data_IF_030699803333
#
_entry.id   IF_030699803333
#
_cell.length_a   1.000
_cell.length_b   1.000
_cell.length_c   1.000
_cell.angle_alpha   90.00
_cell.angle_beta   90.00
_cell.angle_gamma   90.00
#
_symmetry.space_group_name_H-M   'P 1'
#
loop_
_entity.id
_entity.type
_entity.pdbx_description
1 polymer ?
#
# COMPACT_ATOMS: atom_id res chain seq x y z
N UNK A 1 -18.60 30.94 -7.77
CA UNK A 1 -19.06 30.33 -6.53
C UNK A 1 -19.17 29.05 -6.77
N UNK A 2 -18.36 28.25 -7.11
CA UNK A 2 -18.56 26.51 -6.83
C UNK A 2 -17.88 25.95 -6.07
N UNK A 3 -18.42 26.23 -4.74
CA UNK A 3 -17.34 25.73 -3.75
C UNK A 3 -17.68 23.65 -3.98
N UNK A 4 -16.76 23.27 -3.89
CA UNK A 4 -16.59 22.17 -4.36
C UNK A 4 -15.79 21.55 -3.14
N UNK A 5 -16.36 21.03 -2.08
CA UNK A 5 -15.64 20.45 -0.52
C UNK A 5 -14.43 19.64 -0.80
N UNK A 6 -13.34 20.09 -0.19
CA UNK A 6 -11.82 19.89 -0.18
C UNK A 6 -12.06 18.86 1.03
N UNK A 7 -12.45 17.31 0.62
CA UNK A 7 -12.00 16.03 0.95
C UNK A 7 -12.11 15.21 1.00
N UNK A 8 -10.43 15.06 0.52
CA UNK A 8 -9.67 14.13 0.82
C UNK A 8 -8.50 14.07 1.65
N UNK A 9 -9.02 14.15 2.88
CA UNK A 9 -8.11 13.30 4.06
C UNK A 9 -7.80 12.38 3.87
N UNK A 10 -7.01 11.95 2.77
CA UNK A 10 -6.43 10.29 3.28
C UNK A 10 -5.40 10.50 4.25
N UNK A 11 -5.89 10.28 5.22
CA UNK A 11 -5.27 10.45 6.71
C UNK A 11 -4.25 9.09 6.11
N UNK A 12 -3.04 9.69 5.91
CA UNK A 12 -2.01 8.67 5.93
C UNK A 12 -1.55 7.59 6.92
N UNK A 13 -2.81 7.26 7.45
CA UNK A 13 -2.87 5.86 8.79
C UNK A 13 -1.68 5.70 8.35
N UNK A 14 -0.52 6.07 9.58
CA UNK A 14 0.89 4.74 9.39
C UNK A 14 0.47 3.37 8.95
N UNK A 15 0.49 2.71 7.71
CA UNK A 15 0.20 1.31 7.75
C UNK A 15 1.05 0.26 7.84
N UNK A 16 0.55 0.56 9.42
CA UNK A 16 0.85 -0.88 10.23
C UNK A 16 -0.10 -2.11 9.66
N UNK A 17 0.93 -2.59 8.37
CA UNK A 17 0.32 -4.01 7.58
C UNK A 17 -1.23 -3.95 8.30
N UNK A 18 -2.12 -3.78 7.13
CA UNK A 18 -3.56 -3.98 7.69
C UNK A 18 -3.70 -5.88 6.50
N UNK A 19 -3.09 -6.54 7.22
CA UNK A 19 -3.35 -7.84 6.60
C UNK A 19 -5.25 -7.89 6.87
N UNK A 20 -5.75 -7.83 5.81
CA UNK A 20 -6.57 -7.74 5.53
C UNK A 20 -7.02 -9.04 4.78
N UNK A 21 -6.43 -10.18 5.92
CA UNK A 21 -7.34 -11.53 5.88
C UNK A 21 -8.62 -11.61 6.02
N UNK A 22 -9.63 -11.84 5.14
CA UNK A 22 -11.25 -12.33 5.59
C UNK A 22 -11.34 -14.13 6.23
N UNK A 23 -10.67 -13.28 7.98
CA UNK A 23 -10.08 -15.16 8.60
C UNK A 23 -10.39 -14.54 9.92
N UNK A 24 -11.29 -15.30 10.80
CA UNK A 24 -11.94 -14.77 11.88
C UNK A 24 -10.69 -14.28 13.06
N UNK A 25 -11.34 -13.57 14.06
CA UNK A 25 -10.82 -12.77 15.01
C UNK A 25 -10.20 -13.80 16.56
N UNK A 26 -9.05 -14.99 15.88
CA UNK A 26 -8.53 -15.36 17.26
C UNK A 26 -7.35 -15.21 16.72
N UNK A 27 -6.33 -14.87 17.85
CA UNK A 27 -4.77 -14.62 17.67
C UNK A 27 -4.28 -15.77 17.46
N UNK A 28 -3.16 -16.33 16.74
CA UNK A 28 -2.13 -17.66 16.44
C UNK A 28 -1.40 -17.28 15.36
N UNK A 29 -0.52 -17.74 15.62
CA UNK A 29 0.91 -17.17 15.27
C UNK A 29 0.79 -18.56 13.85
N UNK A 30 0.23 -17.45 12.78
CA UNK A 30 0.19 -17.95 11.66
C UNK A 30 1.54 -18.18 10.73
N UNK A 31 2.29 -19.32 10.96
CA UNK A 31 3.60 -19.83 10.48
C UNK A 31 3.45 -20.41 9.10
N UNK A 32 1.97 -20.56 8.66
CA UNK A 32 1.87 -21.54 7.46
C UNK A 32 0.26 -21.04 6.46
N UNK A 33 -0.23 -20.13 6.89
CA UNK A 33 -1.04 -19.96 5.75
C UNK A 33 -0.94 -18.63 4.60
N UNK A 34 -1.40 -19.28 3.38
CA UNK A 34 -1.31 -18.28 1.94
C UNK A 34 -1.58 -16.84 2.49
N UNK A 35 -0.69 -16.33 2.23
CA UNK A 35 -1.16 -14.68 2.67
C UNK A 35 -0.05 -13.64 1.42
N UNK A 36 -1.07 -12.44 1.97
CA UNK A 36 -0.49 -11.29 1.36
C UNK A 36 0.37 -10.40 2.56
N UNK A 37 1.35 -10.38 2.63
CA UNK A 37 2.05 -8.99 3.46
C UNK A 37 1.84 -7.94 3.02
N UNK A 38 1.42 -6.76 2.94
CA UNK A 38 1.98 -5.34 2.31
C UNK A 38 2.36 -4.35 3.61
N UNK A 39 3.23 -3.66 2.62
CA UNK A 39 4.43 -2.84 3.43
C UNK A 39 4.21 -1.37 2.57
N UNK A 40 4.50 -0.49 3.36
CA UNK A 40 4.26 0.78 2.56
C UNK A 40 5.08 2.11 2.64
N UNK A 41 5.82 2.37 1.66
CA UNK A 41 6.91 3.45 2.09
C UNK A 41 6.79 4.95 1.65
N UNK A 42 7.11 6.12 1.80
CA UNK A 42 7.08 7.50 1.64
C UNK A 42 8.52 8.21 1.22
N UNK A 43 8.68 8.35 -0.31
CA UNK A 43 9.63 9.34 -0.24
C UNK A 43 9.24 10.57 -0.36
N UNK A 44 10.19 11.49 0.33
CA UNK A 44 9.79 12.89 0.24
C UNK A 44 10.70 13.85 -1.19
N UNK A 45 10.02 14.81 -1.17
CA UNK A 45 10.84 15.64 -2.13
C UNK A 45 10.64 16.97 -2.04
N UNK A 46 11.87 17.77 -2.28
CA UNK A 46 11.85 19.39 -2.28
C UNK A 46 11.12 19.89 -3.36
N UNK A 47 9.93 20.98 -2.63
CA UNK A 47 9.18 21.82 -3.54
C UNK A 47 9.72 23.26 -3.50
N UNK A 48 11.02 23.66 -3.52
CA UNK A 48 11.49 25.52 -3.51
C UNK A 48 11.73 25.22 -1.79
N UNK A 49 12.16 24.54 -1.22
CA UNK A 49 12.64 24.39 0.26
C UNK A 49 11.27 23.62 1.39
N UNK A 50 10.58 23.17 0.59
CA UNK A 50 9.17 22.68 1.22
C UNK A 50 9.20 20.82 0.87
N UNK A 51 9.28 20.09 1.90
CA UNK A 51 9.78 19.32 1.96
C UNK A 51 8.02 18.80 1.80
N UNK A 52 7.74 17.70 0.79
CA UNK A 52 6.47 16.87 0.34
C UNK A 52 6.22 15.12 -0.08
N UNK A 53 5.56 14.67 0.09
CA UNK A 53 5.95 13.59 -0.81
C UNK A 53 5.55 13.65 -2.19
N UNK A 54 6.87 12.43 -2.39
CA UNK A 54 7.00 12.59 -3.46
C UNK A 54 6.58 10.96 -4.03
N UNK A 55 6.42 10.01 -3.37
CA UNK A 55 6.45 8.41 -4.09
C UNK A 55 5.80 8.03 -3.27
N UNK A 56 4.40 7.47 -2.79
CA UNK A 56 4.32 6.20 -2.25
C UNK A 56 4.88 4.68 -3.32
N UNK A 57 5.23 4.24 -1.98
CA UNK A 57 5.71 2.74 -2.67
C UNK A 57 4.86 1.74 -1.89
N UNK A 58 4.01 0.91 -2.49
CA UNK A 58 3.25 -0.17 -1.94
C UNK A 58 3.93 -1.46 -2.53
N UNK A 59 4.62 -2.36 -1.22
CA UNK A 59 5.22 -3.58 -1.88
C UNK A 59 4.39 -4.94 -1.18
N UNK A 60 3.81 -5.84 -2.23
CA UNK A 60 3.10 -6.85 -1.42
C UNK A 60 4.19 -7.65 -1.92
N UNK A 61 4.22 -9.01 -0.75
CA UNK A 61 4.84 -9.74 -0.40
C UNK A 61 4.02 -11.21 -0.37
N UNK A 62 4.17 -12.05 -1.18
CA UNK A 62 3.53 -13.41 -0.99
C UNK A 62 4.45 -14.59 -0.36
N UNK A 63 3.69 -14.39 1.26
CA UNK A 63 4.21 -15.58 1.77
C UNK A 63 3.30 -16.38 2.38
N UNK A 64 3.44 -17.58 3.24
CA UNK A 64 2.89 -19.06 3.62
C UNK A 64 3.25 -19.86 3.08
N UNK A 65 2.16 -21.16 3.53
CA UNK A 65 2.42 -22.19 2.54
C UNK A 65 0.64 -22.77 2.61
N UNK A 66 0.79 -23.85 1.88
CA UNK A 66 -0.63 -24.21 1.69
C UNK A 66 -1.61 -24.27 0.17
N UNK A 67 -2.40 -24.47 0.26
CA UNK A 67 -3.70 -23.90 -1.10
C UNK A 67 -3.63 -22.69 -0.95
N UNK A 68 -3.35 -21.70 -1.91
CA UNK A 68 -3.88 -20.43 -2.28
C UNK A 68 -3.30 -19.62 -2.93
N UNK A 69 -4.11 -18.42 -3.36
CA UNK A 69 -3.03 -17.39 -3.98
C UNK A 69 -3.03 -15.87 -2.89
N UNK A 70 -2.08 -16.06 -3.92
CA UNK A 70 -1.63 -14.43 -2.43
C UNK A 70 -1.28 -13.29 -4.15
N UNK A 71 -0.83 -11.85 -3.56
CA UNK A 71 -0.50 -10.83 -4.97
C UNK A 71 0.75 -10.94 -4.20
N UNK A 72 1.88 -10.73 -5.18
CA UNK A 72 3.09 -10.17 -4.64
C UNK A 72 3.62 -9.22 -6.34
N UNK A 73 4.12 -8.40 -5.57
CA UNK A 73 4.37 -7.69 -6.45
C UNK A 73 4.75 -6.02 -5.99
N UNK A 74 4.70 -4.74 -6.78
CA UNK A 74 4.89 -3.08 -6.24
C UNK A 74 4.33 -2.79 -7.24
N UNK A 75 3.53 -1.18 -5.91
CA UNK A 75 2.95 -0.37 -6.94
C UNK A 75 3.63 0.95 -6.32
N UNK A 76 3.49 1.94 -7.22
CA UNK A 76 3.83 3.21 -7.03
C UNK A 76 3.36 4.34 -7.40
N UNK A 77 2.67 5.57 -6.39
CA UNK A 77 1.62 6.49 -6.59
C UNK A 77 2.85 7.59 -6.11
N UNK A 78 2.91 8.73 -7.44
CA UNK A 78 3.97 9.45 -7.70
C UNK A 78 3.49 10.51 -7.86
N UNK A 79 3.02 12.43 -7.04
CA UNK A 79 2.71 13.17 -6.78
C UNK A 79 3.48 14.45 -6.93
N UNK A 80 3.45 15.57 -7.51
CA UNK A 80 3.67 16.36 -7.54
C UNK A 80 3.75 17.64 -6.46
N UNK A 81 4.55 18.11 -6.15
CA UNK A 81 4.29 19.49 -5.70
C UNK A 81 3.17 20.29 -4.80
N UNK A 82 2.10 20.18 -4.97
CA UNK A 82 1.12 20.26 -5.29
C UNK A 82 0.44 19.07 -4.17
N UNK A 83 0.48 18.33 -4.46
CA UNK A 83 0.03 16.72 -3.63
C UNK A 83 -0.79 16.32 -4.39
N UNK A 84 -0.69 16.94 -5.82
CA UNK A 84 -1.70 15.90 -6.69
C UNK A 84 -1.10 14.76 -7.08
N UNK A 85 -1.62 13.67 -7.35
CA UNK A 85 -1.32 12.29 -7.75
C UNK A 85 -1.02 12.61 -9.37
N UNK A 86 0.10 12.36 -9.86
CA UNK A 86 0.42 12.46 -11.62
C UNK A 86 1.11 10.98 -12.03
N UNK A 87 1.04 10.00 -11.29
CA UNK A 87 1.27 8.62 -12.15
C UNK A 87 1.16 7.93 -11.33
N UNK A 88 0.63 6.70 -11.49
CA UNK A 88 0.57 5.59 -11.00
C UNK A 88 0.97 4.46 -11.77
N UNK A 89 1.70 3.77 -11.21
CA UNK A 89 2.18 2.40 -12.04
C UNK A 89 2.14 1.14 -10.79
N UNK A 90 1.79 -0.15 -11.50
CA UNK A 90 1.23 -1.16 -11.01
C UNK A 90 2.31 -2.23 -11.82
N UNK A 91 2.83 -3.06 -10.78
CA UNK A 91 3.50 -4.42 -10.96
C UNK A 91 3.26 -5.33 -10.00
N UNK A 92 2.30 -6.21 -10.20
CA UNK A 92 1.72 -7.06 -9.61
C UNK A 92 1.48 -8.14 -9.85
N UNK A 93 1.35 -9.22 -9.60
CA UNK A 93 1.47 -10.55 -10.33
C UNK A 93 0.84 -11.45 -9.19
N UNK A 94 -0.42 -12.65 -9.53
CA UNK A 94 -0.86 -13.55 -8.48
C UNK A 94 0.19 -14.16 -8.63
N UNK A 95 0.32 -15.03 -7.17
CA UNK A 95 1.43 -16.05 -6.93
C UNK A 95 0.54 -17.32 -6.39
N UNK A 96 0.60 -18.49 -6.57
CA UNK A 96 0.58 -20.08 -6.12
C UNK A 96 1.57 -20.20 -4.11
N UNK A 97 0.71 -20.26 -3.28
CA UNK A 97 1.15 -20.54 -2.68
C UNK A 97 1.31 -22.51 -2.53
N UNK A 98 2.39 -22.73 -1.90
CA UNK A 98 2.33 -24.17 -1.94
C UNK A 98 2.73 -24.82 -0.94
#
# INVERSE_FOLDING_TARGET
MLDIDYSNDLLMTSLVSVSRGEGDPDGGDDDGTCRTDITGDMSIQDCRGVKKNGRATITYKCEGKGLGLCDDGVEYYFYDCEGAMIKHDEYIDKKECK
#
